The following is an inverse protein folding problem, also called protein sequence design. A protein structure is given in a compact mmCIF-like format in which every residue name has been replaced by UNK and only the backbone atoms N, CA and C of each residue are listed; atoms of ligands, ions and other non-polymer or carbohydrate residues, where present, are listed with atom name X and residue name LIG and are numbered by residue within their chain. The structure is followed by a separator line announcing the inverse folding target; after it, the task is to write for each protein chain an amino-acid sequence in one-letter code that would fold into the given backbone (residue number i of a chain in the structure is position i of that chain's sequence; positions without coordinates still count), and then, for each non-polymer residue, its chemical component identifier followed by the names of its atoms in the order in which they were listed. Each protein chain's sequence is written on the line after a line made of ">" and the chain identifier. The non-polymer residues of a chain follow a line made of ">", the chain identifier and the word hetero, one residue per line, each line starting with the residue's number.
data_IF_042441385451
#
_entry.id   IF_042441385451
#
_cell.length_a   1.000
_cell.length_b   1.000
_cell.length_c   1.000
_cell.angle_alpha   90.00
_cell.angle_beta   90.00
_cell.angle_gamma   90.00
#
_symmetry.space_group_name_H-M   'P 1'
#
loop_
_entity.id
_entity.type
_entity.pdbx_description
1 polymer ?
#
# COMPACT_ATOMS: atom_id res chain seq x y z
N UNK A 1 26.61 14.10 -8.72
CA UNK A 1 25.95 13.23 -7.42
C UNK A 1 24.92 12.20 -8.06
N UNK A 2 24.95 11.24 -8.39
CA UNK A 2 23.46 10.57 -8.83
C UNK A 2 22.67 10.62 -7.49
N UNK A 3 21.31 10.37 -8.06
CA UNK A 3 20.20 10.25 -7.16
C UNK A 3 19.46 9.23 -7.47
N UNK A 4 19.23 7.97 -6.27
CA UNK A 4 17.97 6.86 -6.77
C UNK A 4 17.58 6.95 -5.80
N UNK A 5 16.10 7.01 -6.04
CA UNK A 5 14.83 6.90 -5.50
C UNK A 5 14.27 5.75 -4.90
N UNK A 6 14.49 4.78 -3.80
CA UNK A 6 13.98 3.86 -3.29
C UNK A 6 12.72 4.07 -1.93
N UNK A 7 12.23 4.51 -2.55
CA UNK A 7 11.14 4.74 -1.40
C UNK A 7 9.53 5.04 -1.73
N UNK A 8 9.62 4.21 -2.86
CA UNK A 8 8.04 4.67 -3.54
C UNK A 8 7.30 4.45 -2.90
N UNK A 9 7.15 3.54 -2.08
CA UNK A 9 5.66 3.10 -1.47
C UNK A 9 5.53 4.06 0.42
N UNK A 10 6.46 5.22 0.11
CA UNK A 10 6.09 6.54 1.17
C UNK A 10 5.16 7.25 0.01
N UNK A 11 5.51 7.48 -1.38
CA UNK A 11 5.26 8.49 -2.16
C UNK A 11 6.06 8.09 -3.63
N UNK A 12 5.03 8.32 -4.67
CA UNK A 12 5.64 8.19 -6.15
C UNK A 12 5.54 9.90 -6.71
N UNK A 13 6.59 10.13 -7.42
CA UNK A 13 6.14 11.28 -8.54
C UNK A 13 5.33 11.08 -9.33
N UNK A 14 4.70 12.47 -9.58
CA UNK A 14 3.76 12.04 -10.55
C UNK A 14 4.22 12.17 -12.36
N UNK A 15 3.56 11.22 -12.74
CA UNK A 15 4.04 11.24 -14.03
C UNK A 15 3.61 12.84 -15.06
N UNK A 16 4.76 12.22 -16.10
CA UNK A 16 4.34 13.87 -17.00
C UNK A 16 2.92 13.55 -17.48
N UNK A 17 2.37 12.42 -18.29
CA UNK A 17 1.59 12.53 -18.60
C UNK A 17 0.08 12.41 -17.34
N UNK A 18 0.19 12.26 -16.64
CA UNK A 18 -0.90 12.74 -15.40
C UNK A 18 -0.69 14.07 -15.05
N UNK A 19 -0.10 14.68 -15.26
CA UNK A 19 0.22 16.53 -15.17
C UNK A 19 -0.49 17.04 -16.41
N UNK A 20 -0.34 16.19 -17.79
CA UNK A 20 -0.92 16.95 -18.81
C UNK A 20 -1.97 16.43 -19.16
N UNK A 21 -2.93 15.71 -18.67
CA UNK A 21 -4.34 15.09 -18.17
C UNK A 21 -4.85 16.05 -17.44
N UNK A 22 -4.35 16.35 -16.16
CA UNK A 22 -4.97 17.56 -15.33
C UNK A 22 -4.92 18.75 -15.16
N UNK A 23 -3.77 19.51 -16.36
CA UNK A 23 -3.67 20.64 -16.69
C UNK A 23 -4.67 21.46 -17.28
N UNK A 24 -5.30 21.48 -18.01
CA UNK A 24 -7.22 21.85 -18.52
C UNK A 24 -8.10 22.39 -17.19
N UNK A 25 -7.65 21.26 -16.33
CA UNK A 25 -9.06 21.65 -15.38
C UNK A 25 -8.39 22.21 -14.28
N UNK A 26 -7.06 23.35 -14.45
CA UNK A 26 -6.50 24.28 -13.40
C UNK A 26 -6.95 25.72 -13.52
N UNK A 27 -7.41 25.91 -15.34
CA UNK A 27 -7.13 27.16 -15.32
C UNK A 27 -8.22 27.23 -16.88
N UNK A 28 -8.15 26.38 -17.62
CA UNK A 28 -9.67 26.33 -18.63
C UNK A 28 -10.80 25.81 -18.52
N UNK A 29 -10.77 24.53 -17.89
CA UNK A 29 -12.34 23.67 -17.61
C UNK A 29 -11.84 23.65 -16.04
N UNK A 30 -12.21 25.07 -15.42
CA UNK A 30 -12.81 25.67 -14.09
C UNK A 30 -13.76 24.88 -13.56
N UNK A 31 -14.69 24.77 -14.50
CA UNK A 31 -16.36 24.74 -13.87
C UNK A 31 -16.20 23.69 -13.00
N UNK A 32 -17.50 24.20 -11.59
CA UNK A 32 -18.28 23.19 -10.76
C UNK A 32 -18.70 22.44 -11.58
N UNK A 33 -18.62 20.84 -11.36
CA UNK A 33 -19.30 19.57 -12.21
C UNK A 33 -20.92 19.63 -11.66
N UNK A 34 -20.98 20.70 -10.81
CA UNK A 34 -22.55 20.64 -10.31
C UNK A 34 -23.58 21.57 -10.99
N UNK A 35 -22.62 22.52 -11.71
CA UNK A 35 -23.37 23.88 -12.35
C UNK A 35 -24.01 22.95 -14.15
N UNK A 36 -24.99 23.63 -14.21
CA UNK A 36 -25.64 23.23 -15.30
C UNK A 36 -25.74 23.86 -16.77
N UNK A 37 -24.67 24.72 -16.43
CA UNK A 37 -24.38 25.32 -17.61
C UNK A 37 -22.93 25.03 -18.37
N UNK A 38 -22.65 25.31 -19.45
CA UNK A 38 -21.41 24.86 -20.56
C UNK A 38 -19.97 24.41 -19.33
N UNK A 39 -19.48 25.44 -18.86
CA UNK A 39 -18.47 24.95 -17.67
C UNK A 39 -18.23 23.62 -17.04
N UNK A 40 -19.58 23.94 -16.45
CA UNK A 40 -19.83 22.57 -15.15
C UNK A 40 -20.07 21.10 -16.28
N UNK A 41 -20.73 21.78 -17.00
CA UNK A 41 -20.70 20.19 -17.71
C UNK A 41 -19.31 20.21 -18.65
N UNK A 42 -18.46 20.19 -19.03
CA UNK A 42 -17.30 19.92 -19.12
C UNK A 42 -16.56 19.16 -17.63
N UNK A 43 -16.66 20.04 -16.94
CA UNK A 43 -16.65 19.26 -15.96
C UNK A 43 -16.73 18.33 -14.92
N UNK A 44 -18.33 18.13 -15.35
CA UNK A 44 -18.72 16.77 -14.96
C UNK A 44 -18.56 15.42 -15.78
N UNK A 45 -18.52 16.05 -17.45
CA UNK A 45 -18.01 14.91 -18.53
C UNK A 45 -17.00 14.45 -17.88
N UNK A 46 -15.54 15.14 -17.77
CA UNK A 46 -14.50 14.83 -17.16
C UNK A 46 -15.13 13.93 -16.05
N UNK A 47 -15.25 13.98 -14.95
CA UNK A 47 -15.00 13.47 -13.34
C UNK A 47 -16.03 11.83 -13.82
N UNK A 48 -17.25 12.08 -14.78
CA UNK A 48 -17.97 11.11 -15.21
C UNK A 48 -17.04 9.36 -15.87
N UNK A 49 -16.24 10.46 -17.38
CA UNK A 49 -14.92 9.43 -17.96
C UNK A 49 -13.77 9.14 -16.84
N UNK A 50 -13.72 10.06 -15.85
CA UNK A 50 -12.64 9.41 -15.17
C UNK A 50 -13.45 8.46 -14.10
N UNK A 51 -14.40 8.26 -13.73
CA UNK A 51 -15.45 7.17 -13.33
C UNK A 51 -15.24 6.14 -13.74
N UNK A 52 -15.57 6.61 -14.98
CA UNK A 52 -15.60 4.87 -16.10
C UNK A 52 -14.29 4.20 -15.77
N UNK A 53 -12.96 4.87 -16.17
CA UNK A 53 -12.18 4.16 -15.84
C UNK A 53 -11.31 3.70 -14.90
N UNK A 54 -11.82 4.23 -13.31
CA UNK A 54 -11.83 3.73 -12.09
C UNK A 54 -13.00 2.49 -12.07
N UNK A 55 -13.77 2.60 -12.53
CA UNK A 55 -14.54 1.06 -12.70
C UNK A 55 -14.07 -0.04 -13.29
N UNK A 56 -13.07 0.40 -14.86
CA UNK A 56 -12.48 -0.46 -15.30
C UNK A 56 -11.43 -1.26 -14.76
N UNK A 57 -10.79 -0.47 -13.13
CA UNK A 57 -9.57 -0.28 -12.96
C UNK A 57 -9.92 -1.11 -11.46
N UNK A 58 -11.11 -1.40 -10.94
CA UNK A 58 -11.69 -1.95 -10.13
C UNK A 58 -12.04 -3.51 -10.71
N UNK A 59 -12.81 -3.59 -12.10
CA UNK A 59 -13.83 -4.25 -11.85
C UNK A 59 -15.03 -4.21 -11.78
N UNK A 60 -15.66 -3.31 -11.51
CA UNK A 60 -17.00 -2.94 -10.46
C UNK A 60 -18.21 -1.70 -12.07
N UNK A 61 -19.07 -1.45 -11.77
CA UNK A 61 -19.67 -0.20 -11.87
C UNK A 61 -19.48 0.63 -11.84
N UNK A 62 -19.66 1.88 -12.37
CA UNK A 62 -19.16 3.32 -12.00
C UNK A 62 -20.04 3.87 -11.34
N UNK A 63 -21.40 3.33 -10.98
CA UNK A 63 -22.39 3.72 -9.31
C UNK A 63 -21.60 2.93 -8.45
N UNK A 64 -20.07 2.67 -8.17
CA UNK A 64 -19.89 1.41 -7.32
C UNK A 64 -18.60 2.26 -7.00
N UNK A 65 -18.22 3.47 -7.10
CA UNK A 65 -16.67 4.17 -7.55
C UNK A 65 -17.47 5.97 -6.63
N UNK A 66 -16.29 5.73 -5.93
CA UNK A 66 -16.91 7.25 -4.96
C UNK A 66 -15.20 7.74 -4.94
N UNK A 67 -15.19 8.87 -5.69
CA UNK A 67 -13.89 9.68 -4.75
C UNK A 67 -14.02 10.79 -3.64
N UNK A 68 -12.65 10.49 -3.14
CA UNK A 68 -12.04 11.14 -1.54
C UNK A 68 -10.98 11.83 -1.68
N UNK A 69 -10.35 11.84 -0.59
CA UNK A 69 -8.71 12.59 -0.86
C UNK A 69 -7.65 11.87 -0.49
N UNK A 70 -7.99 10.60 -0.61
CA UNK A 70 -7.00 9.94 -0.33
C UNK A 70 -7.07 7.97 0.39
N UNK A 71 -6.05 7.63 0.71
CA UNK A 71 -6.42 6.31 1.30
C UNK A 71 -7.03 6.12 3.17
N UNK A 72 -6.50 7.05 3.53
CA UNK A 72 -7.11 7.54 5.55
C UNK A 72 -7.97 7.94 4.87
N UNK A 73 -9.21 8.67 4.55
CA UNK A 73 -10.05 9.17 3.99
C UNK A 73 -11.03 7.97 3.87
N UNK A 74 -10.89 7.21 2.61
CA UNK A 74 -11.54 5.82 2.26
C UNK A 74 -11.60 5.20 3.49
N UNK A 75 -10.10 4.41 4.33
CA UNK A 75 -10.08 3.43 5.34
C UNK A 75 -11.13 3.85 6.33
N UNK A 76 -10.92 5.45 6.95
CA UNK A 76 -11.84 5.77 8.10
C UNK A 76 -12.98 5.64 7.44
N UNK A 77 -13.68 6.42 6.07
CA UNK A 77 -14.83 5.85 5.92
C UNK A 77 -15.64 4.78 6.06
N UNK A 78 -14.85 3.40 5.39
CA UNK A 78 -14.98 2.31 6.05
C UNK A 78 -15.45 2.17 6.82
N UNK A 79 -14.70 2.47 8.13
CA UNK A 79 -14.85 2.06 9.12
C UNK A 79 -16.07 2.58 9.93
N UNK A 80 -15.72 3.74 10.21
CA UNK A 80 -16.87 4.96 10.62
C UNK A 80 -18.36 4.91 10.28
N UNK A 81 -18.62 4.51 8.76
CA UNK A 81 -19.39 4.20 8.38
C UNK A 81 -20.29 3.30 8.25
N UNK A 82 -19.84 2.07 8.63
CA UNK A 82 -20.14 0.68 8.76
C UNK A 82 -20.76 0.14 10.50
N UNK A 83 -19.65 0.87 11.32
CA UNK A 83 -19.16 0.33 12.76
C UNK A 83 -20.01 1.09 13.20
N UNK A 84 -20.89 0.67 14.44
CA UNK A 84 -22.37 1.26 15.49
C UNK A 84 -22.02 0.65 16.90
N UNK A 85 -21.74 1.36 18.05
CA UNK A 85 -21.58 1.07 19.46
C UNK A 85 -22.32 -0.73 19.09
N UNK A 86 -21.51 -1.39 20.03
CA UNK A 86 -21.81 -3.33 20.34
C UNK A 86 -21.29 -3.92 19.08
N UNK A 87 -20.79 -3.39 17.60
CA UNK A 87 -20.67 -4.02 16.74
C UNK A 87 -19.16 -4.58 17.42
N UNK A 88 -18.43 -5.68 16.15
CA UNK A 88 -17.36 -6.49 16.67
C UNK A 88 -16.61 -5.65 15.07
N UNK A 89 -15.16 -5.52 15.27
CA UNK A 89 -14.17 -4.77 14.02
C UNK A 89 -13.11 -6.05 14.23
N UNK A 90 -12.90 -6.76 12.94
CA UNK A 90 -11.72 -7.50 12.60
C UNK A 90 -10.62 -7.09 12.22
N UNK A 91 -9.36 -7.02 12.42
CA UNK A 91 -8.62 -6.38 11.42
C UNK A 91 -7.13 -6.87 12.02
N UNK A 92 -6.23 -6.81 10.82
CA UNK A 92 -4.65 -7.07 11.11
C UNK A 92 -3.92 -6.08 12.14
N UNK A 93 -2.92 -6.74 12.98
CA UNK A 93 -2.01 -5.81 13.94
C UNK A 93 -1.14 -5.29 12.81
N UNK A 94 -0.77 -5.65 11.39
CA UNK A 94 0.40 -5.39 10.02
C UNK A 94 -0.44 -4.11 9.49
N UNK A 95 -2.02 -3.69 10.12
CA UNK A 95 -2.26 -2.84 8.89
C UNK A 95 -1.55 -1.12 9.12
N UNK A 96 -2.05 -0.33 8.32
CA UNK A 96 -1.79 1.21 8.18
C UNK A 96 -2.22 2.16 9.20
N UNK A 97 -1.81 2.63 9.82
CA UNK A 97 -1.79 3.45 10.77
C UNK A 97 -3.44 4.12 10.43
N UNK A 98 -3.82 4.66 10.08
CA UNK A 98 -5.16 5.03 9.10
C UNK A 98 -6.10 3.63 9.89
N UNK A 99 -5.60 2.70 9.53
CA UNK A 99 -6.66 1.51 10.28
C UNK A 99 -6.66 1.22 12.03
N UNK A 100 -5.30 1.44 12.05
CA UNK A 100 -4.81 0.83 13.67
C UNK A 100 -5.41 1.68 14.79
N UNK A 101 -5.32 3.12 14.11
CA UNK A 101 -5.64 4.67 15.19
C UNK A 101 -7.66 4.58 14.92
N UNK A 102 -7.81 4.20 13.85
CA UNK A 102 -9.57 4.64 13.74
C UNK A 102 -10.31 3.20 14.64
N UNK A 103 -9.18 2.28 15.18
CA UNK A 103 -9.48 0.87 15.67
C UNK A 103 -9.29 1.20 17.29
N UNK A 104 -8.35 2.18 17.57
CA UNK A 104 -8.16 2.65 19.15
C UNK A 104 -9.27 3.64 19.09
N UNK A 105 -9.74 4.74 18.39
CA UNK A 105 -10.80 5.80 18.67
C UNK A 105 -11.97 5.03 18.67
N UNK A 106 -12.38 3.50 18.00
CA UNK A 106 -13.73 3.01 17.96
C UNK A 106 -13.96 2.03 19.40
N UNK A 107 -12.55 1.55 20.21
CA UNK A 107 -13.17 1.34 21.94
C UNK A 107 -13.81 2.78 22.59
N UNK A 108 -13.42 3.25 22.38
CA UNK A 108 -14.23 4.66 23.05
C UNK A 108 -15.39 4.85 22.56
N UNK A 109 -15.92 4.42 21.92
CA UNK A 109 -17.39 4.41 21.32
C UNK A 109 -17.72 2.88 21.77
N UNK A 110 -17.31 1.49 22.41
CA UNK A 110 -18.15 0.63 22.71
C UNK A 110 -17.96 -0.28 21.51
N UNK A 111 -17.06 0.18 20.48
CA UNK A 111 -16.54 -1.06 19.33
C UNK A 111 -15.80 -2.03 20.26
N UNK A 112 -16.07 -3.10 19.76
CA UNK A 112 -14.67 -4.16 20.07
C UNK A 112 -13.82 -4.18 18.71
N UNK A 113 -12.66 -4.70 18.87
CA UNK A 113 -11.60 -5.03 17.90
C UNK A 113 -10.70 -5.95 18.17
N UNK A 114 -10.62 -7.05 17.79
CA UNK A 114 -10.06 -8.53 17.43
C UNK A 114 -8.85 -8.39 16.24
N UNK A 115 -7.24 -7.72 16.97
CA UNK A 115 -6.26 -7.64 15.96
C UNK A 115 -5.96 -9.37 15.70
N UNK A 116 -5.79 -9.85 14.23
CA UNK A 116 -4.89 -10.66 14.05
C UNK A 116 -3.85 -10.59 13.81
N UNK A 117 -2.72 -11.56 14.55
CA UNK A 117 -1.37 -11.64 14.25
C UNK A 117 -0.72 -12.12 12.72
N UNK A 118 -0.12 -11.61 12.40
CA UNK A 118 0.10 -12.48 11.31
C UNK A 118 1.65 -13.47 11.51
N UNK A 119 1.49 -14.39 10.44
CA UNK A 119 3.05 -15.58 10.56
C UNK A 119 4.07 -14.86 10.29
N UNK A 120 5.15 -15.21 11.14
CA UNK A 120 6.55 -14.72 10.63
C UNK A 120 7.02 -14.13 9.53
N UNK A 121 6.42 -15.26 8.19
CA UNK A 121 6.52 -14.90 6.72
C UNK A 121 5.73 -13.42 6.33
N UNK A 122 4.79 -12.92 7.62
CA UNK A 122 3.85 -11.72 7.10
C UNK A 122 2.47 -12.12 6.90
N UNK A 123 2.67 -13.32 6.23
CA UNK A 123 1.32 -13.50 6.03
C UNK A 123 0.15 -13.93 6.86
N UNK A 124 -1.10 -13.39 7.09
CA UNK A 124 -2.25 -13.34 7.27
C UNK A 124 -2.90 -15.42 7.19
N UNK A 125 -2.82 -15.55 8.27
CA UNK A 125 -3.95 -17.11 8.16
C UNK A 125 -6.04 -16.67 7.77
N UNK A 126 -6.35 -17.31 6.69
CA UNK A 126 -7.53 -16.92 6.44
C UNK A 126 -7.96 -17.61 7.72
N UNK A 127 -7.69 -19.08 8.88
CA UNK A 127 -8.19 -19.71 9.39
C UNK A 127 -8.22 -18.69 10.46
N UNK A 128 -7.54 -17.91 10.85
CA UNK A 128 -7.47 -16.96 12.20
C UNK A 128 -8.81 -16.21 12.32
N UNK A 129 -8.66 -15.42 11.15
CA UNK A 129 -10.31 -14.47 10.61
C UNK A 129 -11.33 -15.47 11.06
N UNK A 130 -11.47 -16.33 10.61
CA UNK A 130 -12.39 -17.31 10.75
C UNK A 130 -12.97 -17.49 12.21
N UNK A 131 -11.72 -17.49 12.90
CA UNK A 131 -11.51 -17.86 14.26
C UNK A 131 -12.23 -16.67 15.14
N UNK A 132 -12.22 -15.82 14.84
CA UNK A 132 -12.37 -14.28 15.58
C UNK A 132 -13.90 -13.80 15.12
N UNK A 133 -14.18 -14.28 14.33
CA UNK A 133 -15.86 -13.84 13.69
C UNK A 133 -16.28 -14.19 15.15
N UNK A 134 -17.61 -13.67 15.25
CA UNK A 134 -18.72 -13.47 16.66
C UNK A 134 -19.78 -13.08 15.88
N UNK A 135 -21.07 -13.43 16.60
CA UNK A 135 -22.19 -13.07 16.28
C UNK A 135 -22.56 -11.96 15.98
N UNK A 136 -21.73 -10.88 16.87
CA UNK A 136 -21.51 -9.30 16.64
C UNK A 136 -20.95 -8.70 15.56
N UNK A 137 -19.85 -9.69 15.02
CA UNK A 137 -18.98 -9.02 13.64
C UNK A 137 -19.36 -8.47 12.57
N UNK A 138 -19.16 -6.82 12.49
CA UNK A 138 -19.72 -6.31 11.67
C UNK A 138 -18.62 -6.37 10.45
N UNK A 139 -17.97 -6.07 10.12
CA UNK A 139 -16.67 -5.48 9.45
C UNK A 139 -15.50 -6.38 9.69
N UNK A 140 -14.80 -7.08 8.67
CA UNK A 140 -13.56 -7.49 8.43
C UNK A 140 -13.08 -6.30 7.30
N UNK A 141 -11.49 -6.05 8.22
CA UNK A 141 -10.47 -5.04 7.34
C UNK A 141 -9.02 -5.57 6.94
N UNK A 142 -8.79 -5.73 6.30
CA UNK A 142 -6.90 -6.56 5.80
C UNK A 142 -6.99 -5.96 4.40
N UNK A 143 -5.23 -4.89 4.67
CA UNK A 143 -4.40 -4.97 3.68
C UNK A 143 -4.63 -5.76 2.32
N UNK A 144 -4.65 -4.98 1.33
CA UNK A 144 -4.03 -6.00 0.11
C UNK A 144 -2.64 -6.24 -0.35
N UNK A 145 -1.95 -5.32 0.05
CA UNK A 145 -0.51 -5.67 0.42
C UNK A 145 0.33 -4.87 1.23
N UNK A 146 1.28 -5.06 2.23
CA UNK A 146 2.05 -4.79 3.03
C UNK A 146 2.59 -3.88 2.86
N UNK A 147 2.64 -2.48 3.38
CA UNK A 147 3.23 -1.01 3.12
C UNK A 147 4.92 -1.49 3.16
N UNK A 148 5.44 -2.14 4.22
CA UNK A 148 6.95 -2.20 4.92
C UNK A 148 7.34 -3.20 4.31
N UNK A 149 7.27 -4.32 3.84
CA UNK A 149 7.42 -5.71 3.58
C UNK A 149 7.37 -6.14 2.17
N UNK A 150 6.25 -5.55 1.59
CA UNK A 150 5.47 -5.52 -0.09
C UNK A 150 4.46 -7.17 0.46
N UNK A 151 4.42 -8.26 1.51
CA UNK A 151 3.97 -9.43 1.18
C UNK A 151 2.43 -9.19 1.15
N UNK A 152 1.59 -9.61 -0.21
CA UNK A 152 0.30 -9.45 -0.58
C UNK A 152 -0.53 -10.92 0.39
N UNK A 153 -1.84 -10.43 0.94
CA UNK A 153 -2.52 -11.04 1.86
C UNK A 153 -3.62 -11.94 0.80
N UNK A 154 -4.16 -12.75 1.40
CA UNK A 154 -5.15 -13.93 0.31
C UNK A 154 -6.30 -13.16 0.81
N UNK A 155 -7.05 -12.07 -0.09
CA UNK A 155 -7.88 -11.63 0.33
C UNK A 155 -9.29 -12.31 -0.41
N UNK A 156 -9.08 -13.07 -1.52
CA UNK A 156 -9.51 -13.79 -2.09
C UNK A 156 -10.31 -14.92 -1.24
N UNK A 157 -9.54 -15.35 0.01
CA UNK A 157 -9.66 -16.31 0.68
C UNK A 157 -10.59 -15.67 1.82
N UNK A 158 -10.06 -14.56 2.44
CA UNK A 158 -11.00 -13.97 3.16
C UNK A 158 -12.34 -13.32 2.57
N UNK A 159 -12.14 -13.12 1.78
CA UNK A 159 -13.40 -12.70 0.70
C UNK A 159 -14.26 -13.80 0.82
N UNK A 160 -14.04 -15.09 0.77
CA UNK A 160 -15.07 -16.09 1.04
C UNK A 160 -15.15 -16.44 2.23
N UNK A 161 -14.43 -16.19 3.22
CA UNK A 161 -15.12 -16.28 4.63
C UNK A 161 -16.21 -15.58 5.14
N UNK A 162 -15.85 -13.83 4.92
CA UNK A 162 -16.95 -13.02 4.50
C UNK A 162 -18.05 -13.16 3.95
N UNK A 163 -18.45 -13.94 3.03
CA UNK A 163 -19.85 -14.04 2.06
C UNK A 163 -20.19 -14.72 2.93
N UNK A 164 -19.62 -16.23 3.08
CA UNK A 164 -20.12 -17.05 3.64
C UNK A 164 -21.01 -16.97 4.98
N UNK A 165 -20.23 -15.99 6.09
CA UNK A 165 -20.40 -15.05 7.03
C UNK A 165 -21.56 -14.27 7.55
N UNK A 166 -21.57 -13.65 5.99
CA UNK A 166 -21.91 -11.91 6.04
C UNK A 166 -21.68 -10.79 6.63
N UNK A 167 -20.33 -11.12 7.12
CA UNK A 167 -19.40 -9.90 7.43
C UNK A 167 -19.12 -8.95 6.50
N UNK A 168 -19.42 -7.70 6.30
CA UNK A 168 -18.62 -6.73 5.31
C UNK A 168 -17.37 -7.18 5.65
N UNK A 169 -16.59 -6.85 4.29
CA UNK A 169 -15.57 -6.89 3.50
C UNK A 169 -14.60 -5.65 3.20
N UNK A 170 -13.57 -4.80 4.01
CA UNK A 170 -12.77 -3.79 3.55
C UNK A 170 -11.34 -4.66 3.12
N UNK A 171 -10.88 -3.98 2.26
CA UNK A 171 -9.69 -3.78 1.54
C UNK A 171 -9.06 -2.53 1.62
N UNK A 172 -7.82 -2.20 2.71
CA UNK A 172 -6.98 -1.11 2.42
C UNK A 172 -6.22 -1.98 0.88
N UNK A 173 -6.63 -1.57 -0.18
CA UNK A 173 -5.65 -1.30 -1.79
C UNK A 173 -4.58 -0.58 -1.85
N UNK A 174 -4.30 0.45 -0.63
CA UNK A 174 -3.50 1.55 -1.39
C UNK A 174 -1.92 1.05 -1.97
N UNK A 175 -1.41 -0.07 -0.72
CA UNK A 175 -0.10 -1.05 -1.37
C UNK A 175 -0.40 -1.41 -3.01
N UNK A 176 -1.17 -2.25 -2.73
CA UNK A 176 -1.54 -2.79 -4.33
C UNK A 176 -1.92 -2.09 -5.32
N UNK A 177 -2.82 -0.92 -5.25
CA UNK A 177 -3.25 -0.19 -6.88
C UNK A 177 -1.53 -0.35 -7.46
N UNK A 178 -1.99 -0.64 -8.80
CA UNK A 178 -1.14 -0.44 -10.05
C UNK A 178 0.65 -1.21 -9.81
N UNK A 179 0.26 -1.85 -8.83
CA UNK A 179 1.35 -3.20 -8.44
C UNK A 179 0.94 -4.50 -8.73
N UNK A 180 -0.68 -4.75 -8.06
CA UNK A 180 -1.19 -6.23 -8.57
C UNK A 180 -2.64 -6.07 -9.27
N UNK A 181 -3.39 -6.47 -10.01
CA UNK A 181 -4.84 -6.81 -10.23
C UNK A 181 -5.12 -6.66 -9.36
N UNK A 182 -6.82 -5.29 -9.62
CA UNK A 182 -7.62 -5.56 -8.54
C UNK A 182 -8.98 -5.52 -8.91
N UNK A 183 -9.58 -7.03 -8.96
CA UNK A 183 -10.44 -7.45 -8.98
C UNK A 183 -11.56 -7.56 -7.86
N UNK A 184 -12.49 -6.35 -7.53
CA UNK A 184 -13.57 -6.36 -6.37
C UNK A 184 -14.55 -7.23 -6.55
N UNK A 185 -14.99 -8.25 -7.99
CA UNK A 185 -15.84 -9.32 -8.08
C UNK A 185 -15.22 -10.82 -7.69
N UNK A 186 -13.74 -10.75 -7.94
CA UNK A 186 -13.29 -12.19 -7.82
C UNK A 186 -12.36 -11.93 -6.20
N UNK A 187 -12.52 -11.20 -5.81
CA UNK A 187 -12.11 -10.64 -4.09
C UNK A 187 -13.57 -10.82 -3.33
N UNK A 188 -14.35 -10.20 -3.67
CA UNK A 188 -15.60 -10.66 -3.18
C UNK A 188 -15.96 -9.33 -1.74
N UNK A 189 -15.04 -8.40 -2.43
CA UNK A 189 -15.34 -7.13 -0.89
C UNK A 189 -16.30 -6.24 -1.05
N UNK A 190 -16.74 -5.71 -0.08
CA UNK A 190 -18.14 -5.00 -0.14
C UNK A 190 -16.78 -2.73 -0.06
N UNK A 191 -15.93 -2.92 -0.19
CA UNK A 191 -15.69 -1.79 0.39
C UNK A 191 -13.90 -2.28 -0.40
N UNK A 192 -13.16 -1.13 -1.08
CA UNK A 192 -11.77 -0.69 -1.25
C UNK A 192 -11.26 0.68 -1.36
N UNK A 193 -10.32 0.63 -0.54
CA UNK A 193 -9.57 2.12 -0.09
C UNK A 193 -8.24 2.58 -1.42
N UNK A 194 -8.23 3.53 -2.37
CA UNK A 194 -6.84 3.29 -3.00
C UNK A 194 -6.28 5.02 -2.73
N UNK A 195 -5.26 5.15 -3.27
CA UNK A 195 -4.73 6.53 -3.25
C UNK A 195 -3.70 6.88 -4.22
N UNK A 196 -3.78 7.50 -4.74
CA UNK A 196 -3.34 8.03 -6.28
C UNK A 196 -2.03 8.32 -6.58
N UNK A 197 -1.04 9.37 -5.28
CA UNK A 197 0.28 9.19 -5.06
C UNK A 197 0.86 8.00 -4.64
N UNK A 198 0.64 6.90 -4.65
CA UNK A 198 1.43 5.55 -4.40
C UNK A 198 1.33 5.18 -6.04
N UNK A 199 0.50 5.53 -6.95
CA UNK A 199 0.82 5.02 -8.47
C UNK A 199 0.59 6.26 -9.59
N UNK A 200 1.58 6.67 -9.31
CA UNK A 200 2.15 8.02 -9.83
C UNK A 200 1.03 9.24 -10.20
N UNK A 201 -0.20 9.27 -9.38
CA UNK A 201 -1.14 10.16 -9.28
C UNK A 201 -0.65 10.98 -8.43
N UNK A 202 -1.68 12.77 -8.53
CA UNK A 202 -1.69 13.11 -7.34
C UNK A 202 -1.76 13.41 -6.34
N UNK A 203 -1.10 13.91 -5.81
CA UNK A 203 -1.36 13.66 -3.72
C UNK A 203 -2.81 14.68 -3.46
N UNK A 204 -3.57 14.41 -2.27
CA UNK A 204 -4.85 14.45 -2.10
C UNK A 204 -5.86 14.35 -2.96
N UNK A 205 -5.83 13.13 -3.44
CA UNK A 205 -7.13 12.48 -4.05
C UNK A 205 -6.48 11.06 -3.90
N UNK A 206 -7.97 10.12 -4.08
CA UNK A 206 -7.89 8.78 -3.67
C UNK A 206 -9.60 8.35 -4.44
N UNK A 207 -9.70 7.49 -4.45
CA UNK A 207 -11.18 6.28 -5.12
C UNK A 207 -11.56 5.27 -3.92
N UNK A 208 -12.47 5.28 -3.51
CA UNK A 208 -13.48 4.26 -3.06
C UNK A 208 -14.02 3.27 -3.81
N UNK A 209 -13.64 1.88 -4.04
CA UNK A 209 -15.18 0.83 -4.15
C UNK A 209 -16.06 0.75 -2.99
N UNK A 210 -16.98 1.19 -3.57
CA UNK A 210 -18.49 0.69 -2.53
C UNK A 210 -19.37 -0.02 -3.36
N UNK A 211 -19.75 -1.33 -2.85
CA UNK A 211 -20.28 -2.29 -3.61
C UNK A 211 -21.57 -2.12 -3.30
N UNK A 212 -22.89 -1.80 -4.48
CA UNK A 212 -24.09 -1.54 -4.33
C UNK A 212 -24.96 -2.34 -3.14
N UNK A 213 -25.66 -1.63 -2.28
CA UNK A 213 -26.41 -2.14 -1.66
C UNK A 213 -25.63 -2.03 0.13
N UNK A 214 -24.19 -1.75 0.10
CA UNK A 214 -23.47 -1.50 1.65
C UNK A 214 -24.10 -0.50 2.26
N UNK A 215 -24.78 -0.81 3.59
CA UNK A 215 -25.04 -0.13 3.97
C UNK A 215 -24.34 1.15 4.89
N UNK A 216 -23.62 2.45 4.15
CA UNK A 216 -22.24 2.91 4.74
C UNK A 216 -23.02 4.24 4.77
N UNK A 217 -22.48 4.67 5.64
CA UNK A 217 -22.83 6.50 5.95
C UNK A 217 -21.58 7.18 5.67
N UNK A 218 -21.93 8.43 5.27
CA UNK A 218 -20.70 8.89 4.75
C UNK A 218 -19.92 9.53 5.67
N UNK A 219 -18.49 10.11 5.80
CA UNK A 219 -17.66 10.53 6.70
C UNK A 219 -17.68 11.86 6.55
N UNK A 220 -17.91 12.50 5.31
CA UNK A 220 -18.05 13.97 5.42
C UNK A 220 -19.82 14.50 4.60
N UNK A 221 -19.95 15.04 5.33
CA UNK A 221 -21.58 15.48 4.79
C UNK A 221 -21.30 16.63 4.90
N UNK A 222 -23.21 16.89 4.02
CA UNK A 222 -22.80 17.96 2.96
C UNK A 222 -23.44 17.87 1.85
N UNK A 223 -23.39 18.29 0.94
CA UNK A 223 -23.85 18.59 -0.71
C UNK A 223 -24.27 17.14 -1.02
N UNK A 224 -25.13 17.07 -1.81
CA UNK A 224 -25.25 15.68 -2.72
C UNK A 224 -24.09 15.19 -3.52
N UNK A 225 -22.98 15.71 -3.76
CA UNK A 225 -21.85 14.96 -4.43
C UNK A 225 -21.45 13.61 -4.06
N UNK A 226 -20.97 12.74 -4.96
CA UNK A 226 -20.67 11.62 -5.13
C UNK A 226 -21.42 10.82 -4.84
N UNK A 227 -22.56 11.05 -5.12
CA UNK A 227 -24.43 10.39 -4.97
C UNK A 227 -24.90 10.25 -3.56
N UNK A 228 -24.20 11.41 -2.62
CA UNK A 228 -24.43 11.43 -1.19
C UNK A 228 -23.78 10.96 -0.29
N UNK A 229 -22.17 10.15 -0.90
CA UNK A 229 -21.60 9.28 0.00
C UNK A 229 -20.08 10.47 0.22
N UNK A 230 -20.05 11.28 -0.57
CA UNK A 230 -19.38 12.27 0.23
C UNK A 230 -19.18 13.92 -0.34
N UNK A 231 -19.08 14.13 0.86
CA UNK A 231 -19.93 16.40 0.32
C UNK A 231 -18.68 16.46 -0.04
N UNK A 232 -18.40 17.73 -0.43
CA UNK A 232 -17.53 19.02 -1.14
C UNK A 232 -17.36 18.91 -2.77
N UNK A 233 -17.20 20.13 -3.02
CA UNK A 233 -17.17 20.46 -4.50
C UNK A 233 -15.49 19.35 -5.09
N UNK A 234 -16.30 18.62 -6.21
CA UNK A 234 -15.19 18.01 -6.70
C UNK A 234 -13.73 18.57 -6.91
N UNK A 235 -12.77 17.39 -6.83
CA UNK A 235 -11.21 18.00 -7.47
C UNK A 235 -11.87 17.40 -8.58
N UNK A 236 -11.89 18.40 -9.56
CA UNK A 236 -11.96 17.40 -10.77
C UNK A 236 -10.33 17.64 -11.87
N UNK A 237 -9.51 18.29 -11.21
CA UNK A 237 -8.17 18.08 -11.66
C UNK A 237 -7.52 16.91 -11.28
N UNK A 238 -7.64 16.84 -9.69
CA UNK A 238 -7.08 15.22 -9.11
C UNK A 238 -8.13 14.05 -9.52
N UNK A 239 -9.46 14.23 -9.70
CA UNK A 239 -9.93 12.88 -10.44
C UNK A 239 -9.36 12.61 -11.65
N UNK A 240 -9.41 13.69 -12.29
CA UNK A 240 -9.02 13.16 -13.77
C UNK A 240 -7.22 12.79 -13.59
N UNK A 241 -6.62 13.20 -12.63
CA UNK A 241 -5.27 12.77 -11.95
C UNK A 241 -5.51 11.12 -11.90
N UNK A 242 -6.27 10.74 -11.09
CA UNK A 242 -6.37 9.30 -10.30
C UNK A 242 -6.23 8.71 -11.48
N UNK A 243 -7.25 9.08 -12.08
CA UNK A 243 -7.91 7.93 -13.31
C UNK A 243 -6.62 8.00 -14.22
N UNK A 244 -6.00 9.16 -15.20
CA UNK A 244 -4.90 8.99 -15.81
C UNK A 244 -3.47 8.09 -15.16
N UNK A 245 -3.36 7.88 -14.37
CA UNK A 245 -2.74 7.10 -13.07
C UNK A 245 -3.11 5.80 -13.04
N UNK A 246 -4.66 5.35 -12.95
CA UNK A 246 -5.12 3.77 -12.94
C UNK A 246 -5.00 3.42 -14.65
N UNK A 247 -5.33 4.27 -15.42
CA UNK A 247 -4.93 3.78 -16.70
C UNK A 247 -3.73 3.76 -17.06
N UNK A 248 -2.07 4.05 -16.66
CA UNK A 248 -1.34 3.72 -17.16
C UNK A 248 -0.92 2.54 -16.14
N UNK A 249 -1.45 2.32 -14.99
CA UNK A 249 -1.39 1.29 -13.81
C UNK A 249 -1.58 -0.02 -14.92
N UNK A 250 -2.71 0.27 -15.26
CA UNK A 250 -3.52 -0.99 -15.66
C UNK A 250 -2.34 -1.44 -17.08
N UNK A 251 -1.94 -0.75 -17.94
CA UNK A 251 -0.88 -0.82 -18.94
C UNK A 251 0.39 -1.54 -18.33
N UNK A 252 0.89 -1.04 -17.50
CA UNK A 252 2.22 -1.64 -16.56
C UNK A 252 1.54 -3.14 -16.10
N UNK A 253 0.65 -3.21 -16.05
CA UNK A 253 0.27 -4.93 -15.67
C UNK A 253 0.89 -5.48 -16.58
N UNK A 254 0.12 -5.26 -17.98
CA UNK A 254 -0.36 -6.32 -19.04
C UNK A 254 1.70 -6.28 -19.51
N UNK A 255 2.20 -4.92 -20.04
CA UNK A 255 3.21 -4.69 -20.65
C UNK A 255 5.03 -5.29 -20.62
N UNK A 256 4.72 -6.06 -19.09
CA UNK A 256 5.52 -6.57 -18.70
C UNK A 256 6.35 -5.42 -17.89
N UNK A 257 6.18 -4.40 -17.52
CA UNK A 257 6.48 -3.55 -16.73
C UNK A 257 6.76 -4.29 -15.02
N UNK A 258 5.91 -4.87 -14.37
CA UNK A 258 5.51 -5.51 -13.44
C UNK A 258 6.83 -6.30 -13.25
N UNK A 259 6.89 -7.21 -14.35
CA UNK A 259 7.65 -8.22 -14.02
C UNK A 259 9.01 -7.80 -14.01
N UNK A 260 9.67 -7.14 -15.21
CA UNK A 260 11.05 -6.57 -15.00
C UNK A 260 10.95 -5.71 -13.73
N UNK A 261 9.90 -5.20 -12.91
CA UNK A 261 10.32 -4.91 -11.60
C UNK A 261 10.20 -5.74 -10.41
N UNK A 262 10.20 -6.58 -10.46
CA UNK A 262 9.93 -7.93 -9.99
C UNK A 262 11.61 -8.13 -10.24
N UNK A 263 12.13 -8.51 -11.19
CA UNK A 263 13.75 -8.90 -11.78
C UNK A 263 14.57 -8.10 -11.11
N UNK A 264 14.21 -6.60 -11.26
CA UNK A 264 15.19 -5.91 -10.68
C UNK A 264 15.08 -5.46 -8.59
N UNK A 265 14.13 -5.72 -8.30
CA UNK A 265 14.05 -6.06 -6.72
C UNK A 265 14.88 -7.26 -6.42
N UNK A 266 14.28 -8.37 -7.23
CA UNK A 266 15.06 -9.88 -6.94
C UNK A 266 16.61 -9.47 -7.21
N UNK A 267 17.32 -8.77 -7.90
CA UNK A 267 18.27 -8.45 -8.14
C UNK A 267 19.23 -7.31 -6.88
N UNK A 268 18.38 -6.47 -6.86
CA UNK A 268 18.59 -5.73 -5.57
C UNK A 268 19.15 -6.42 -3.79
N UNK A 269 17.89 -7.48 -3.94
CA UNK A 269 17.57 -7.73 -2.83
C UNK A 269 18.53 -9.10 -3.11
N UNK A 270 19.13 -9.94 -3.64
CA UNK A 270 20.23 -10.62 -3.73
C UNK A 270 21.42 -10.44 -3.67
N UNK A 271 21.95 -8.88 -4.19
CA UNK A 271 23.31 -8.31 -4.20
C UNK A 271 23.15 -7.56 -2.36
N UNK A 272 22.31 -7.23 -2.07
CA UNK A 272 22.30 -6.70 -0.76
C UNK A 272 22.70 -8.04 0.16
N UNK A 273 21.93 -9.16 0.11
CA UNK A 273 22.40 -10.46 1.01
C UNK A 273 23.09 -11.36 0.64
N UNK A 274 24.21 -11.01 -0.08
CA UNK A 274 25.72 -11.55 -0.42
C UNK A 274 26.57 -10.43 0.73
N UNK A 275 25.98 -9.80 1.57
CA UNK A 275 26.38 -9.14 3.27
C UNK A 275 26.37 -10.10 3.92
N UNK A 276 27.17 -10.24 4.91
CA UNK A 276 27.17 -10.62 5.70
C UNK A 276 25.92 -10.31 7.06
N UNK A 277 25.45 -10.58 7.93
CA UNK A 277 24.54 -10.24 8.75
C UNK A 277 23.30 -9.65 8.70
N UNK A 278 22.80 -9.76 7.02
CA UNK A 278 21.36 -9.40 6.35
C UNK A 278 20.66 -10.41 6.42
N UNK A 279 19.23 -10.43 5.96
CA UNK A 279 18.54 -11.18 5.57
C UNK A 279 17.41 -10.50 5.30
N UNK A 280 16.19 -11.23 4.52
CA UNK A 280 14.85 -10.11 3.98
C UNK A 280 13.46 -10.68 5.02
N UNK A 281 12.82 -9.80 5.16
CA UNK A 281 11.63 -9.83 5.94
C UNK A 281 10.56 -9.90 5.81
N UNK A 282 9.84 -10.92 5.88
CA UNK A 282 8.68 -10.97 4.67
C UNK A 282 8.55 -12.57 3.74
N UNK A 283 9.91 -13.14 4.27
CA UNK A 283 10.24 -14.09 3.31
C UNK A 283 10.08 -15.76 3.91
N UNK A 284 9.96 -16.82 3.59
CA UNK A 284 10.24 -17.84 3.86
C UNK A 284 11.82 -18.43 3.30
N UNK A 285 12.62 -18.39 4.28
CA UNK A 285 13.35 -19.92 3.52
C UNK A 285 13.11 -21.07 2.86
N UNK A 286 12.36 -20.99 1.21
CA UNK A 286 12.11 -21.96 0.83
C UNK A 286 13.78 -22.76 0.08
N UNK A 287 13.91 -23.57 0.34
CA UNK A 287 14.71 -24.76 -0.23
C UNK A 287 14.42 -24.35 -2.03
N UNK A 288 15.38 -24.52 -2.71
CA UNK A 288 15.45 -23.77 -3.95
C UNK A 288 14.31 -25.11 -4.94
N UNK A 289 13.41 -24.72 -5.16
CA UNK A 289 12.77 -25.34 -5.93
C UNK A 289 11.72 -24.73 -7.48
N UNK A 290 12.23 -24.88 -8.72
CA UNK A 290 11.93 -24.52 -9.98
C UNK A 290 11.44 -23.10 -10.21
N UNK A 291 11.77 -23.21 -11.73
CA UNK A 291 11.18 -21.81 -12.41
C UNK A 291 9.81 -21.69 -12.41
N UNK A 292 9.43 -20.16 -12.00
CA UNK A 292 8.26 -19.75 -11.65
C UNK A 292 7.38 -19.57 -12.82
N UNK A 293 6.10 -19.67 -12.59
CA UNK A 293 4.53 -19.69 -13.62
C UNK A 293 4.17 -18.41 -13.30
N UNK A 294 3.36 -17.80 -14.16
CA UNK A 294 2.47 -16.60 -13.33
C UNK A 294 1.63 -17.54 -12.64
N UNK A 295 1.18 -16.70 -11.50
CA UNK A 295 0.18 -16.93 -10.93
C UNK A 295 -1.21 -16.05 -10.74
N UNK A 296 -2.37 -16.58 -10.89
CA UNK A 296 -3.65 -15.92 -11.19
C UNK A 296 -3.64 -14.60 -10.50
N UNK A 297 -3.17 -13.88 -9.79
CA UNK A 297 -3.19 -12.56 -9.24
C UNK A 297 -2.16 -11.90 -9.81
N UNK A 298 -1.34 -12.20 -10.67
CA UNK A 298 -0.50 -11.58 -11.67
C UNK A 298 0.89 -11.39 -11.14
N UNK A 299 0.95 -11.57 -10.01
CA UNK A 299 1.94 -12.04 -9.22
C UNK A 299 3.16 -12.90 -9.76
N UNK A 300 4.14 -12.31 -10.08
CA UNK A 300 5.19 -13.08 -10.28
C UNK A 300 5.96 -13.65 -8.94
N UNK A 301 5.77 -15.37 -9.67
CA UNK A 301 6.64 -15.88 -8.41
C UNK A 301 7.97 -16.14 -8.57
N UNK A 302 8.62 -14.81 -7.29
CA UNK A 302 10.05 -15.04 -6.75
C UNK A 302 10.50 -16.29 -6.63
N UNK A 303 11.65 -16.82 -6.49
CA UNK A 303 12.16 -17.62 -5.39
C UNK A 303 11.40 -17.77 -4.06
N UNK A 304 10.84 -16.50 -3.98
CA UNK A 304 10.80 -16.59 -2.38
C UNK A 304 8.84 -17.34 -2.43
N UNK A 305 8.31 -18.29 -1.52
CA UNK A 305 7.27 -18.77 -2.60
C UNK A 305 5.87 -17.49 -1.20
N UNK A 306 6.36 -16.76 -0.45
CA UNK A 306 5.51 -15.46 -0.10
C UNK A 306 5.39 -14.23 -1.12
N UNK A 307 3.82 -14.34 -1.66
CA UNK A 307 3.27 -13.35 -2.60
C UNK A 307 3.81 -11.85 -2.13
N UNK A 308 4.50 -11.61 -3.22
CA UNK A 308 5.01 -9.88 -2.54
C UNK A 308 5.08 -8.78 -3.92
N UNK A 309 4.66 -7.56 -3.74
CA UNK A 309 4.52 -6.62 -4.49
C UNK A 309 5.77 -6.66 -5.32
N UNK A 310 6.12 -6.58 -6.56
CA UNK A 310 6.88 -6.43 -7.61
C UNK A 310 8.05 -5.72 -7.31
N UNK A 311 7.83 -4.37 -6.40
CA UNK A 311 8.76 -3.12 -5.91
C UNK A 311 9.10 -3.33 -4.50
N UNK A 312 9.04 -4.18 -3.89
CA UNK A 312 9.06 -4.01 -2.66
C UNK A 312 10.00 -5.25 -1.78
N UNK A 313 11.47 -4.48 -1.33
CA UNK A 313 11.67 -5.75 -0.66
C UNK A 313 11.91 -4.60 0.74
N UNK A 314 12.40 -5.80 1.69
CA UNK A 314 12.46 -5.19 3.49
C UNK A 314 13.60 -6.26 4.12
N UNK A 315 14.52 -5.36 4.16
CA UNK A 315 16.13 -6.12 4.93
C UNK A 315 16.26 -6.24 5.75
N UNK A 316 16.93 -6.66 6.91
CA UNK A 316 17.67 -6.13 8.52
C UNK A 316 19.19 -6.17 8.32
N UNK A 317 19.89 -5.34 8.82
CA UNK A 317 21.18 -5.25 9.05
C UNK A 317 21.43 -5.79 10.15
N UNK A 318 22.45 -6.93 10.80
CA UNK A 318 22.61 -6.95 12.52
C UNK A 318 23.96 -6.23 12.56
N UNK A 319 23.92 -5.95 13.78
CA UNK A 319 24.81 -4.74 14.49
C UNK A 319 25.09 -3.63 13.68
N UNK A 320 24.47 -2.72 13.62
CA UNK A 320 23.96 -1.13 13.08
C UNK A 320 22.61 -0.97 13.11
N UNK A 321 22.44 0.21 13.51
CA UNK A 321 21.04 1.18 13.36
C UNK A 321 20.93 1.62 12.17
N UNK A 322 19.44 1.11 11.96
CA UNK A 322 18.81 1.88 10.39
C UNK A 322 18.76 2.90 10.41
N UNK A 323 18.84 3.83 11.13
CA UNK A 323 18.23 5.05 10.96
C UNK A 323 20.10 5.76 10.35
N UNK A 324 21.06 5.56 11.53
CA UNK A 324 21.46 5.67 10.89
C UNK A 324 22.73 5.90 9.04
N UNK A 325 21.97 4.17 9.15
CA UNK A 325 22.36 3.92 7.25
C UNK A 325 21.53 4.40 6.41
N UNK A 326 20.25 4.99 6.59
CA UNK A 326 19.20 5.45 6.10
C UNK A 326 19.83 7.26 5.84
N UNK A 327 20.13 7.43 6.62
CA UNK A 327 21.19 8.88 6.15
C UNK A 327 22.34 8.41 5.71
N UNK A 328 23.14 7.72 6.03
CA UNK A 328 24.45 7.50 5.39
C UNK A 328 24.06 6.87 3.75
N UNK A 329 23.12 6.01 3.59
CA UNK A 329 23.06 6.18 2.17
C UNK A 329 22.35 7.32 1.47
N UNK A 330 21.27 8.11 2.07
CA UNK A 330 21.00 9.55 2.01
C UNK A 330 22.26 10.58 1.13
N UNK A 331 23.07 10.53 2.15
CA UNK A 331 24.51 11.22 1.78
C UNK A 331 25.18 10.56 0.52
N UNK A 332 24.80 9.71 -0.01
CA UNK A 332 25.67 8.84 -0.83
C UNK A 332 24.28 8.72 -2.28
N UNK A 333 23.38 9.93 -1.86
CA UNK A 333 22.28 10.44 -3.09
C UNK A 333 21.65 8.87 -3.14
N UNK A 334 20.94 8.18 -2.26
CA UNK A 334 20.16 6.99 -2.41
C UNK A 334 19.56 6.56 -1.77
N UNK A 335 17.52 6.92 -1.29
CA UNK A 335 16.86 7.20 -0.58
C UNK A 335 15.99 6.41 -0.27
N UNK A 336 15.71 6.30 1.07
CA UNK A 336 15.17 4.02 1.34
C UNK A 336 14.77 4.92 2.44
N UNK A 337 13.50 4.49 3.21
CA UNK A 337 13.24 4.26 4.33
C UNK A 337 13.39 2.98 5.36
N UNK A 338 13.39 3.34 6.96
CA UNK A 338 13.07 2.47 7.55
C UNK A 338 11.94 2.08 8.04
N UNK A 339 11.82 0.58 8.90
CA UNK A 339 10.31 0.63 9.01
C UNK A 339 9.57 1.07 9.66
N UNK A 340 9.81 2.44 10.62
CA UNK A 340 8.49 3.27 11.03
C UNK A 340 8.41 4.98 10.18
N UNK A 341 8.40 4.72 9.16
CA UNK A 341 8.40 5.76 8.06
C UNK A 341 7.54 6.74 8.25
N UNK A 342 6.36 6.67 8.99
CA UNK A 342 5.46 7.42 9.47
C UNK A 342 5.81 8.31 11.06
N UNK A 343 6.46 8.20 11.63
CA UNK A 343 6.77 8.82 12.91
C UNK A 343 7.86 9.61 12.75
N UNK A 344 7.93 11.13 12.86
CA UNK A 344 8.64 12.02 12.90
C UNK A 344 8.88 11.92 14.29
N UNK A 345 10.73 11.40 14.54
CA UNK A 345 10.68 11.69 15.97
C UNK A 345 10.69 10.71 17.01
N UNK A 346 10.44 9.73 16.73
CA UNK A 346 10.49 8.60 17.44
C UNK A 346 11.29 7.49 17.13
N UNK A 347 12.48 6.63 17.78
CA UNK A 347 13.29 5.99 17.77
C UNK A 347 12.45 3.85 18.27
N UNK A 348 10.71 4.20 17.66
CA UNK A 348 10.35 2.83 17.97
C UNK A 348 10.16 1.96 16.81
N UNK A 349 10.80 0.61 17.02
CA UNK A 349 10.52 0.17 16.12
C UNK A 349 9.17 -0.39 15.45
N UNK A 350 9.30 -0.87 14.01
CA UNK A 350 8.15 -1.24 13.11
C UNK A 350 7.13 -1.99 13.90
N UNK A 351 5.73 -1.40 14.30
CA UNK A 351 5.01 -2.44 14.73
C UNK A 351 4.44 -3.81 13.89
N UNK A 352 5.11 -3.77 12.25
CA UNK A 352 4.58 -4.54 11.93
C UNK A 352 5.86 -5.67 11.53
N UNK A 353 7.27 -5.67 11.92
CA UNK A 353 7.74 -6.32 11.77
C UNK A 353 7.79 -6.66 13.27
N UNK A 354 7.82 -6.25 14.29
CA UNK A 354 7.37 -6.71 15.90
C UNK A 354 6.27 -7.41 15.57
N UNK A 355 4.96 -7.65 15.20
CA UNK A 355 4.27 -8.26 14.75
C UNK A 355 4.38 -9.44 14.38
N UNK A 356 5.29 -9.67 13.52
CA UNK A 356 5.96 -10.76 12.27
C UNK A 356 6.54 -11.49 13.54
N UNK A 357 7.24 -11.07 14.94
CA UNK A 357 8.01 -11.81 15.71
C UNK A 357 9.31 -11.56 15.95
N UNK A 358 9.59 -9.99 14.93
CA UNK A 358 11.02 -10.38 15.48
C UNK A 358 11.48 -9.01 16.22
N UNK A 359 12.81 -9.49 17.04
CA UNK A 359 12.99 -8.92 18.12
C UNK A 359 13.92 -7.27 17.33
N UNK A 360 13.81 -6.09 18.66
CA UNK A 360 13.69 -5.14 18.71
C UNK A 360 14.74 -4.28 17.75
N UNK A 361 16.07 -4.98 18.17
CA UNK A 361 17.18 -4.58 17.59
C UNK A 361 16.94 -5.10 16.00
N UNK A 362 16.64 -6.19 15.20
CA UNK A 362 16.69 -6.44 14.16
C UNK A 362 15.69 -5.52 13.17
N UNK A 363 14.06 -4.99 14.24
CA UNK A 363 13.19 -4.21 13.58
C UNK A 363 13.59 -2.72 13.49
N UNK A 364 14.49 -2.52 14.30
CA UNK A 364 14.98 -0.94 13.82
C UNK A 364 16.25 -1.21 13.22
N UNK A 365 17.17 -2.48 12.71
CA UNK A 365 17.99 -2.33 11.67
C UNK A 365 17.50 -2.62 10.50
N UNK A 366 15.96 -2.77 10.13
CA UNK A 366 15.36 -2.86 9.03
C UNK A 366 15.21 -1.86 8.21
N UNK A 367 15.80 -2.02 7.02
CA UNK A 367 15.05 -0.54 5.69
C UNK A 367 14.14 -1.44 4.61
N UNK A 368 13.43 -0.71 4.25
CA UNK A 368 12.75 -0.72 2.81
C UNK A 368 13.40 -0.27 1.94
N UNK A 369 13.29 -0.92 0.94
CA UNK A 369 13.29 -0.55 -0.22
C UNK A 369 12.51 -0.94 -1.38
N UNK A 370 11.80 0.61 -1.97
CA UNK A 370 11.14 0.35 -3.10
C UNK A 370 10.79 1.16 -4.23
N UNK A 371 11.02 0.58 -5.18
CA UNK A 371 11.02 1.05 -6.51
C UNK A 371 10.07 1.28 -7.01
N UNK A 372 10.71 2.82 -8.05
CA UNK A 372 9.53 3.08 -8.61
C UNK A 372 9.74 2.29 -9.94
N UNK A 373 8.77 2.33 -11.07
CA UNK A 373 8.48 1.51 -12.10
C UNK A 373 9.24 1.91 -13.37
N UNK A 374 10.00 3.73 -13.01
CA UNK A 374 11.33 3.76 -14.23
C UNK A 374 12.57 3.74 -13.74
N UNK A 375 12.80 3.17 -12.46
CA UNK A 375 13.62 2.34 -12.21
C UNK A 375 14.64 1.66 -13.09
N UNK A 376 16.02 2.30 -13.22
CA UNK A 376 16.89 1.83 -14.59
C UNK A 376 17.87 0.75 -13.59
N UNK A 377 18.56 -0.29 -14.36
CA UNK A 377 19.87 -1.33 -14.13
C UNK A 377 20.40 -0.33 -13.66
N UNK A 378 21.39 0.85 -14.33
CA UNK A 378 22.20 1.94 -13.55
C UNK A 378 21.67 1.97 -12.29
N UNK A 379 20.52 2.09 -11.76
CA UNK A 379 20.27 2.86 -10.59
C UNK A 379 20.37 1.54 -9.82
N UNK A 380 20.15 0.40 -10.28
CA UNK A 380 20.17 -0.86 -8.83
C UNK A 380 21.84 -1.39 -8.77
N UNK A 381 22.68 -0.64 -9.63
CA UNK A 381 23.95 -0.89 -9.72
C UNK A 381 24.33 0.10 -8.91
N UNK A 382 24.40 1.38 -8.74
CA UNK A 382 24.60 2.30 -7.89
C UNK A 382 24.46 2.19 -6.31
N UNK A 383 23.06 1.50 -6.50
CA UNK A 383 22.77 1.07 -5.24
C UNK A 383 23.49 -0.41 -4.58
N UNK A 384 23.89 -0.96 -5.79
CA UNK A 384 24.48 -1.92 -5.02
C UNK A 384 26.23 -2.44 -4.90
N UNK A 385 26.48 -0.81 -5.31
CA UNK A 385 27.69 0.06 -4.93
C UNK A 385 27.95 0.59 -3.69
N UNK A 386 27.01 1.36 -2.97
CA UNK A 386 26.92 2.35 -2.13
C UNK A 386 26.27 1.44 -0.68
N UNK A 387 25.42 0.25 -0.71
CA UNK A 387 25.32 0.25 0.38
C UNK A 387 25.99 -0.87 1.28
N UNK A 388 26.79 -1.76 0.23
CA UNK A 388 28.09 -2.13 1.30
C UNK A 388 28.65 -2.09 1.90
N UNK A 389 29.19 -0.54 1.15
CA UNK A 389 30.35 0.43 1.67
C UNK A 389 30.15 0.99 2.90
N UNK A 390 28.64 1.55 3.21
CA UNK A 390 27.93 1.77 3.68
C UNK A 390 27.72 1.20 5.15
N UNK A 391 27.49 0.04 5.00
CA UNK A 391 27.12 -0.89 5.80
C UNK A 391 28.38 -1.16 6.62
N UNK A 392 29.47 -1.72 5.87
CA UNK A 392 30.50 -1.95 6.45
C UNK A 392 31.28 -1.05 7.21
N UNK A 393 31.03 0.61 6.76
CA UNK A 393 31.78 1.74 7.35
C UNK A 393 30.82 1.79 8.86
N UNK A 394 29.81 1.63 9.17
CA UNK A 394 28.99 1.32 10.16
C UNK A 394 29.12 0.58 10.84
N UNK A 395 29.22 -0.23 10.22
CA UNK A 395 29.65 -1.28 11.32
C UNK A 395 31.16 -1.53 11.85
N UNK A 396 31.90 -1.00 11.55
CA UNK A 396 33.12 -0.33 12.03
C UNK A 396 33.01 0.71 13.26
N UNK A 397 32.13 1.57 12.69
CA UNK A 397 31.87 2.61 13.52
C UNK A 397 31.14 2.02 15.29
N UNK A 398 30.61 0.86 14.90
CA UNK A 398 29.89 -0.03 15.99
C UNK A 398 30.72 -0.29 17.10
N UNK A 399 30.25 0.25 18.31
CA UNK A 399 31.02 -0.90 19.85
C UNK A 399 31.09 -2.32 20.20
N UNK A 400 30.21 -2.59 18.70
CA UNK A 400 30.08 -4.47 19.18
C UNK A 400 31.29 -4.84 18.37
N UNK A 401 31.84 -3.92 17.42
CA UNK A 401 33.24 -4.68 16.29
C UNK A 401 34.52 -4.22 17.81
N UNK A 402 34.55 -3.23 18.36
CA UNK A 402 35.41 -2.81 19.27
C UNK A 402 35.69 -4.14 20.26
N UNK A 403 34.83 -5.10 21.27
CA UNK A 403 34.65 -5.76 21.82
C UNK A 403 35.13 -7.21 21.78
N UNK A 404 35.99 -7.75 20.77
CA UNK A 404 36.60 -8.90 20.31
C UNK A 404 38.21 -8.40 20.44
N UNK A 405 38.99 -7.73 21.13
CA UNK A 405 40.10 -7.79 21.25
C UNK A 405 40.19 -6.95 22.75
N UNK A 406 39.71 -8.01 23.51
CA UNK A 406 40.13 -8.45 24.89
C UNK A 406 40.34 -9.94 25.45
#
# INVERSE_FOLDING_TARGET
>A
MRRVYMDANATTPLLPEVMEAMRPYWMEHFGNASSIHQHGQQARTAVDRARETMAQFFNCHDAEVVFNSGGTEGDNTAIFGLLHPGDHFITTSIEHSAILEAAKRLARHGIETTFVAPQPSGLIDPTDILRAIRPETRLISVMLANNETGVIQPVEEIGRIAADTGVFFHIDGVQGAGKVEIDVRRIGCHLLSISAHKMHGPKGIGAMFVRRGTPIEPLLVGGSHERRQRAGTENVAGIVGIAKAAELAMHSLDDGTIYRLAQMRDRLEAGILALPDTGVNGAHRAQTMGAPGPSHLGTWESTNPVPRAANTTNIWFDNLEGEALVIALDMKGVSVSGGSACHSGATEPSHVLMAMGLDKNRARASLRFSLLKTVTDADIDHVLQVVPAAVEHLRALSPVAAGTLG
#
